data_IF_713524982164
#
_entry.id   IF_713524982164
#
_cell.length_a   1.000
_cell.length_b   1.000
_cell.length_c   1.000
_cell.angle_alpha   90.00
_cell.angle_beta   90.00
_cell.angle_gamma   90.00
#
_symmetry.space_group_name_H-M   'P 1'
#
loop_
_entity.id
_entity.type
_entity.pdbx_description
1 polymer ?
#
# COMPACT_ATOMS: atom_id res chain seq x y z
N UNK A 1 -6.87 17.87 77.98
CA UNK A 1 -8.26 18.88 77.42
C UNK A 1 -7.95 19.51 76.05
N UNK A 2 -8.62 19.49 75.35
CA UNK A 2 -8.78 20.41 74.15
C UNK A 2 -9.88 21.38 74.26
N UNK A 3 -10.18 22.40 73.44
CA UNK A 3 -9.83 23.05 72.49
C UNK A 3 -9.60 24.52 72.67
N UNK A 4 -9.69 25.26 71.77
CA UNK A 4 -9.97 25.89 70.67
C UNK A 4 -9.37 27.28 69.72
N UNK A 5 -9.10 26.95 68.63
CA UNK A 5 -9.08 27.75 67.39
C UNK A 5 -8.22 29.26 67.74
N UNK A 6 -7.77 29.58 66.81
CA UNK A 6 -7.70 30.82 65.75
C UNK A 6 -8.15 30.94 64.13
N UNK A 7 -8.82 31.96 63.92
CA UNK A 7 -9.17 31.92 62.59
C UNK A 7 -8.86 32.68 61.42
N UNK A 8 -8.40 32.57 60.45
CA UNK A 8 -7.57 32.92 59.34
C UNK A 8 -7.55 34.43 59.02
N UNK A 9 -6.17 34.07 58.27
CA UNK A 9 -6.01 35.31 57.40
C UNK A 9 -5.93 35.48 55.75
N UNK A 10 -6.28 35.71 55.35
CA UNK A 10 -7.00 36.58 53.92
C UNK A 10 -5.55 36.66 53.17
N UNK A 11 -5.60 35.72 52.34
CA UNK A 11 -4.84 36.46 50.64
C UNK A 11 -5.47 35.64 49.51
N UNK A 12 -5.25 36.70 48.71
CA UNK A 12 -5.61 36.97 47.20
C UNK A 12 -5.76 36.07 46.23
N UNK A 13 -6.30 36.02 45.46
CA UNK A 13 -6.49 35.02 44.40
C UNK A 13 -6.18 36.19 42.82
N UNK A 14 -4.78 35.32 42.64
CA UNK A 14 -4.30 35.51 41.61
C UNK A 14 -4.80 34.41 40.17
N UNK A 15 -5.52 34.94 39.63
CA UNK A 15 -5.85 33.86 38.07
C UNK A 15 -5.05 33.57 37.58
N UNK A 16 -4.25 32.61 37.50
CA UNK A 16 -3.74 32.05 36.81
C UNK A 16 -4.52 31.27 35.42
N UNK A 17 -4.17 31.64 34.33
CA UNK A 17 -4.42 31.82 33.02
C UNK A 17 -4.33 30.45 32.23
N UNK A 18 -5.17 29.39 32.81
CA UNK A 18 -4.62 27.92 31.94
C UNK A 18 -5.17 28.21 30.04
N UNK A 19 -4.22 28.27 29.83
CA UNK A 19 -3.84 28.19 28.87
C UNK A 19 -4.30 26.60 28.64
N UNK A 20 -5.43 26.05 28.03
CA UNK A 20 -6.01 24.69 27.49
C UNK A 20 -5.69 25.24 25.97
N UNK A 21 -4.47 24.28 25.70
CA UNK A 21 -3.53 23.92 24.45
C UNK A 21 -5.00 23.09 23.64
N UNK A 22 -5.22 23.76 22.31
CA UNK A 22 -6.15 22.68 21.37
C UNK A 22 -5.82 20.92 21.61
N UNK A 23 -6.85 19.97 22.43
CA UNK A 23 -6.69 18.44 22.05
C UNK A 23 -6.86 18.62 20.91
N UNK A 24 -5.62 18.08 19.99
CA UNK A 24 -5.93 17.81 18.77
C UNK A 24 -6.75 16.66 18.10
N UNK A 25 -7.93 16.45 18.23
CA UNK A 25 -8.38 15.76 17.73
C UNK A 25 -7.96 14.71 16.91
N UNK A 26 -8.04 13.40 16.80
CA UNK A 26 -7.10 12.69 15.98
C UNK A 26 -8.57 12.31 14.82
N UNK A 27 -8.24 13.58 13.54
CA UNK A 27 -9.55 13.21 12.47
C UNK A 27 -9.11 11.32 12.10
N UNK A 28 -10.28 10.85 12.15
CA UNK A 28 -10.26 9.40 11.08
C UNK A 28 -9.40 9.56 10.13
N UNK A 29 -8.61 8.45 9.57
CA UNK A 29 -8.11 8.59 8.77
C UNK A 29 -9.27 8.38 7.33
N UNK A 30 -8.67 9.38 6.68
CA UNK A 30 -9.72 9.59 4.69
C UNK A 30 -9.10 8.45 4.47
N UNK A 31 -10.63 7.86 4.01
CA UNK A 31 -10.38 6.75 2.85
C UNK A 31 -10.60 7.16 1.38
N UNK A 32 -9.70 6.27 0.65
CA UNK A 32 -10.36 6.42 -1.03
C UNK A 32 -10.32 5.32 -1.58
N UNK A 33 -10.77 5.14 -2.29
CA UNK A 33 -11.29 4.18 -3.57
C UNK A 33 -11.11 4.60 -4.64
N UNK A 34 -9.87 3.85 -5.67
CA UNK A 34 -9.83 3.97 -6.94
C UNK A 34 -9.86 2.91 -8.00
N UNK A 35 -11.27 3.11 -8.71
CA UNK A 35 -12.18 2.45 -9.51
C UNK A 35 -11.38 2.17 -10.96
N UNK A 36 -11.27 1.82 -11.60
CA UNK A 36 -10.71 0.95 -12.84
C UNK A 36 -11.78 0.82 -13.30
N UNK A 37 -12.00 1.45 -14.73
CA UNK A 37 -12.81 1.35 -15.81
C UNK A 37 -12.22 0.27 -16.83
N UNK A 38 -13.61 0.00 -17.80
CA UNK A 38 -13.08 -0.88 -19.24
C UNK A 38 -13.36 0.40 -20.36
N UNK A 39 -12.81 1.67 -20.08
CA UNK A 39 -13.21 2.63 -21.02
C UNK A 39 -11.34 3.61 -20.74
N UNK A 40 -11.52 4.18 -22.00
CA UNK A 40 -10.04 5.10 -21.73
C UNK A 40 -10.25 6.25 -20.69
N UNK A 41 -11.17 6.86 -21.71
CA UNK A 41 -11.55 8.42 -20.54
C UNK A 41 -12.64 8.66 -19.94
N UNK A 42 -12.97 8.70 -18.82
CA UNK A 42 -11.67 8.42 -17.99
C UNK A 42 -11.46 6.65 -17.85
N UNK A 43 -9.94 6.08 -17.70
CA UNK A 43 -9.40 5.10 -17.19
C UNK A 43 -10.03 4.71 -16.00
N UNK A 44 -9.41 5.99 -15.08
CA UNK A 44 -10.02 5.32 -13.50
C UNK A 44 -11.12 6.73 -13.10
N UNK A 45 -11.53 6.22 -11.82
CA UNK A 45 -12.14 7.43 -10.56
C UNK A 45 -11.67 7.18 -9.29
N UNK A 46 -11.83 7.95 -8.75
CA UNK A 46 -11.23 8.15 -7.23
C UNK A 46 -12.28 8.59 -6.59
N UNK A 47 -12.60 8.14 -5.35
CA UNK A 47 -14.08 8.66 -4.63
C UNK A 47 -13.40 9.10 -3.35
N UNK A 48 -14.07 9.62 -2.29
CA UNK A 48 -13.48 9.49 -1.10
C UNK A 48 -14.67 8.86 -0.48
N UNK A 49 -14.47 7.75 0.68
CA UNK A 49 -15.39 6.53 1.28
C UNK A 49 -15.46 7.39 2.59
N UNK A 50 -16.34 7.33 3.38
CA UNK A 50 -16.52 7.60 4.79
C UNK A 50 -17.05 5.90 5.11
N UNK A 51 -16.07 5.27 5.84
CA UNK A 51 -16.66 3.93 6.17
C UNK A 51 -17.54 3.87 7.21
N UNK A 52 -17.28 4.95 8.16
CA UNK A 52 -18.32 4.69 9.31
C UNK A 52 -19.55 6.21 9.40
N UNK A 53 -19.81 6.86 8.07
CA UNK A 53 -20.81 7.36 8.12
C UNK A 53 -22.51 7.08 8.32
N UNK A 54 -22.61 5.75 8.94
CA UNK A 54 -23.42 4.93 9.25
C UNK A 54 -23.48 4.77 10.73
N UNK A 55 -22.96 4.87 11.62
CA UNK A 55 -22.63 4.41 12.75
C UNK A 55 -23.32 5.61 13.62
N UNK A 56 -24.01 6.38 12.90
CA UNK A 56 -24.39 8.09 14.07
C UNK A 56 -25.61 8.29 13.73
N UNK A 57 -26.70 7.43 14.77
CA UNK A 57 -27.88 7.91 15.02
C UNK A 57 -28.77 6.77 15.67
N UNK A 58 -29.23 6.90 16.74
CA UNK A 58 -29.44 5.95 17.37
C UNK A 58 -31.00 5.68 17.33
N UNK A 59 -31.01 4.01 17.63
CA UNK A 59 -32.14 3.37 18.75
C UNK A 59 -31.49 2.04 18.32
N UNK A 60 -31.46 1.35 19.80
CA UNK A 60 -31.54 -0.15 19.60
C UNK A 60 -32.74 -0.87 18.71
N UNK A 61 -32.21 -1.26 17.82
CA UNK A 61 -32.80 -2.18 16.69
C UNK A 61 -32.18 -2.98 15.84
N UNK A 62 -31.80 -3.82 15.53
CA UNK A 62 -31.14 -4.57 14.46
C UNK A 62 -31.30 -4.12 13.17
N UNK A 63 -30.64 -3.74 13.24
CA UNK A 63 -30.80 -2.98 11.40
C UNK A 63 -29.15 -3.06 10.88
N UNK A 64 -29.53 -3.78 9.88
CA UNK A 64 -28.12 -3.81 9.12
C UNK A 64 -27.45 -2.89 8.82
N UNK A 65 -25.68 -3.09 8.91
CA UNK A 65 -25.07 -1.66 8.88
C UNK A 65 -25.31 -1.18 7.24
N UNK A 66 -25.96 0.04 6.99
CA UNK A 66 -26.39 0.60 6.46
C UNK A 66 -25.14 0.82 5.20
N UNK A 67 -25.33 0.81 4.42
CA UNK A 67 -24.99 0.51 2.89
C UNK A 67 -23.17 1.93 3.05
N UNK A 68 -22.32 1.73 3.11
CA UNK A 68 -21.23 2.48 2.74
C UNK A 68 -21.83 3.37 1.44
N UNK A 69 -22.27 4.69 1.54
CA UNK A 69 -22.26 6.05 0.69
C UNK A 69 -21.41 6.44 -0.26
N UNK A 70 -21.04 5.65 -1.32
CA UNK A 70 -20.13 6.42 -2.32
C UNK A 70 -20.57 7.40 -3.08
N UNK A 71 -19.83 8.61 -2.10
CA UNK A 71 -20.77 10.04 -3.45
C UNK A 71 -19.88 9.95 -4.61
N UNK A 72 -20.63 11.39 -5.37
CA UNK A 72 -19.84 11.24 -6.75
C UNK A 72 -18.51 11.41 -6.91
N UNK A 73 -17.46 11.07 -7.93
CA UNK A 73 -16.09 11.01 -8.00
C UNK A 73 -15.49 12.16 -7.29
N UNK A 74 -14.55 12.12 -6.97
CA UNK A 74 -13.12 13.40 -6.73
C UNK A 74 -12.68 13.86 -7.69
N UNK A 75 -11.95 12.92 -8.62
CA UNK A 75 -11.35 12.95 -10.00
C UNK A 75 -11.94 11.93 -10.96
N UNK A 76 -11.51 11.66 -11.95
CA UNK A 76 -11.66 11.05 -13.36
C UNK A 76 -9.77 11.33 -13.77
N UNK A 77 -9.54 9.57 -13.70
CA UNK A 77 -8.04 9.59 -14.07
C UNK A 77 -8.12 9.21 -15.32
N UNK A 78 -7.61 10.25 -16.37
CA UNK A 78 -6.90 9.49 -17.78
C UNK A 78 -5.46 8.88 -17.96
N UNK A 79 -5.40 7.58 -17.37
CA UNK A 79 -4.41 7.08 -17.08
C UNK A 79 -4.29 5.92 -18.29
N UNK A 80 -3.44 5.02 -18.29
CA UNK A 80 -2.65 3.66 -19.02
C UNK A 80 -4.08 2.56 -18.21
N UNK A 81 -5.01 1.55 -19.05
CA UNK A 81 -5.19 0.37 -18.62
C UNK A 81 -4.74 -0.21 -17.47
N UNK A 82 -4.94 -1.73 -16.36
CA UNK A 82 -3.90 -1.97 -16.10
C UNK A 82 -3.12 -1.47 -14.57
N UNK A 83 -3.32 -0.47 -14.63
CA UNK A 83 -2.39 0.82 -13.71
C UNK A 83 -3.07 0.27 -12.12
N UNK A 84 -2.14 -0.29 -10.90
CA UNK A 84 -1.92 -0.14 -10.03
C UNK A 84 -1.97 1.05 -9.17
N UNK A 85 -2.47 1.18 -8.15
CA UNK A 85 -2.34 2.40 -7.00
C UNK A 85 -1.62 2.14 -5.88
N UNK A 86 -1.15 2.84 -5.24
CA UNK A 86 -0.59 2.75 -3.78
C UNK A 86 -0.89 4.22 -3.29
N UNK A 87 -1.05 4.10 -1.89
CA UNK A 87 -0.92 5.14 -1.28
C UNK A 87 0.36 5.98 -0.78
N UNK A 88 0.59 6.70 -0.64
CA UNK A 88 2.15 7.37 0.04
C UNK A 88 1.36 9.14 0.57
N UNK A 89 2.48 8.95 1.67
CA UNK A 89 2.55 9.80 2.30
C UNK A 89 3.42 10.98 2.14
N UNK A 90 3.09 11.94 1.36
CA UNK A 90 3.85 13.01 1.30
C UNK A 90 3.94 14.02 1.94
N UNK A 91 5.30 15.09 1.91
CA UNK A 91 5.27 16.25 2.87
C UNK A 91 4.01 17.26 2.12
N UNK A 92 3.50 17.27 0.79
CA UNK A 92 2.70 17.74 0.00
C UNK A 92 1.21 17.30 0.39
N UNK A 93 1.20 16.28 1.25
CA UNK A 93 -0.18 15.53 1.41
C UNK A 93 -0.56 14.36 1.04
N UNK A 94 -2.13 13.79 1.32
CA UNK A 94 -2.40 11.94 0.85
C UNK A 94 -1.93 12.22 -0.72
N UNK A 95 -0.96 11.15 -0.63
CA UNK A 95 -1.25 11.02 -2.50
C UNK A 95 -1.49 9.48 -2.73
N UNK A 96 -1.73 9.13 -3.97
CA UNK A 96 -2.56 8.18 -4.13
C UNK A 96 -1.49 8.20 -5.96
N UNK A 97 -0.94 7.27 -5.78
CA UNK A 97 0.12 7.36 -7.06
C UNK A 97 -0.11 6.02 -7.95
N UNK A 98 -0.35 6.36 -9.12
CA UNK A 98 -0.52 4.88 -10.07
C UNK A 98 0.70 5.32 -10.94
N UNK A 99 1.16 3.47 -11.25
CA UNK A 99 2.44 3.21 -12.12
C UNK A 99 2.10 1.82 -12.53
N UNK A 100 2.12 2.60 -14.27
CA UNK A 100 2.70 1.43 -15.13
C UNK A 100 1.15 1.13 -15.95
N UNK A 101 1.59 0.44 -16.99
CA UNK A 101 0.02 -0.30 -17.68
C UNK A 101 0.38 0.30 -19.24
N UNK A 102 -1.08 -0.44 -19.34
CA UNK A 102 -1.38 -0.51 -20.71
C UNK A 102 -1.02 -1.66 -21.88
N UNK A 103 -1.68 -2.52 -22.46
CA UNK A 103 -1.85 -2.63 -24.14
C UNK A 103 -3.43 -2.40 -24.62
N UNK A 104 -3.43 -1.16 -25.35
CA UNK A 104 -3.96 -1.32 -26.70
C UNK A 104 -3.66 -0.01 -27.31
N UNK A 105 -3.09 0.03 -28.61
CA UNK A 105 -2.44 0.52 -29.58
C UNK A 105 -1.40 1.66 -29.96
N UNK A 106 -0.24 1.00 -30.17
CA UNK A 106 0.93 1.48 -30.57
C UNK A 106 1.50 2.52 -29.86
N UNK A 107 1.15 3.32 -28.91
CA UNK A 107 1.78 4.22 -28.08
C UNK A 107 2.14 3.65 -26.72
N UNK A 108 3.27 2.74 -26.89
CA UNK A 108 3.72 2.13 -25.26
C UNK A 108 4.85 3.13 -24.55
N UNK A 109 4.31 3.59 -23.74
CA UNK A 109 4.87 4.26 -22.84
C UNK A 109 4.60 4.32 -21.08
N UNK A 110 5.76 4.25 -20.40
CA UNK A 110 5.55 3.66 -18.71
C UNK A 110 5.32 5.19 -18.55
N UNK A 111 3.88 4.87 -17.41
CA UNK A 111 3.51 6.08 -16.74
C UNK A 111 3.71 6.09 -15.41
N UNK A 112 3.51 7.73 -14.60
CA UNK A 112 3.74 7.34 -13.14
C UNK A 112 2.40 9.00 -12.68
N UNK A 113 1.01 8.61 -12.37
CA UNK A 113 0.54 9.35 -12.28
C UNK A 113 0.22 9.85 -10.68
N UNK A 114 0.17 10.55 -10.27
CA UNK A 114 -0.34 11.04 -8.94
C UNK A 114 -0.84 12.07 -8.69
N UNK A 115 -1.93 11.34 -7.93
CA UNK A 115 -3.68 12.44 -7.55
C UNK A 115 -2.87 12.71 -6.07
N UNK A 116 -2.82 14.22 -6.01
CA UNK A 116 -2.95 14.78 -4.94
C UNK A 116 -4.55 14.86 -4.41
N UNK A 117 -4.58 14.68 -3.46
CA UNK A 117 -6.23 14.52 -2.72
C UNK A 117 -6.54 15.55 -1.99
N UNK A 118 -5.47 16.55 -1.60
CA UNK A 118 -6.04 17.76 -1.35
C UNK A 118 -6.20 18.69 -2.09
N UNK A 119 -5.27 18.90 -2.86
CA UNK A 119 -5.34 19.73 -4.24
C UNK A 119 -6.30 18.95 -4.94
N UNK A 120 -6.69 18.28 -5.43
CA UNK A 120 -7.83 17.03 -5.88
C UNK A 120 -6.92 17.29 -7.60
N UNK A 121 -5.88 17.11 -7.47
CA UNK A 121 -5.26 17.30 -9.22
C UNK A 121 -4.87 16.31 -9.66
N UNK A 122 -4.22 16.06 -10.73
CA UNK A 122 -3.63 15.02 -11.04
C UNK A 122 -2.36 15.73 -11.26
N UNK A 123 -0.68 14.97 -11.23
CA UNK A 123 0.56 15.25 -11.16
C UNK A 123 0.92 14.90 -12.09
N UNK A 124 1.90 14.97 -12.94
CA UNK A 124 2.76 13.94 -14.22
C UNK A 124 3.92 13.41 -13.50
N UNK A 125 4.22 12.03 -13.05
CA UNK A 125 5.47 11.75 -12.14
C UNK A 125 6.61 11.45 -13.39
N UNK A 126 7.46 11.07 -13.05
CA UNK A 126 8.36 10.52 -13.77
C UNK A 126 8.21 8.79 -14.77
N UNK A 127 8.94 9.04 -15.91
CA UNK A 127 8.54 7.77 -16.44
C UNK A 127 9.41 6.53 -16.13
N UNK A 128 8.66 5.67 -15.70
CA UNK A 128 9.50 3.77 -15.08
C UNK A 128 10.88 4.11 -16.35
N UNK A 129 11.49 2.95 -16.50
CA UNK A 129 12.43 2.43 -17.07
C UNK A 129 12.43 1.66 -17.84
N UNK A 130 11.41 0.61 -17.32
CA UNK A 130 10.62 -0.35 -18.24
C UNK A 130 9.18 -0.47 -17.99
N UNK A 131 8.10 -0.69 -19.21
CA UNK A 131 6.66 -0.74 -19.17
C UNK A 131 6.59 -1.57 -18.31
N UNK A 132 5.94 -1.90 -17.34
CA UNK A 132 5.24 -2.83 -16.22
C UNK A 132 3.62 -2.93 -16.79
N UNK A 133 3.07 -4.13 -17.21
CA UNK A 133 2.01 -4.38 -16.89
C UNK A 133 1.37 -4.96 -15.74
N UNK A 134 0.27 -3.95 -15.03
CA UNK A 134 -0.12 -4.21 -13.65
C UNK A 134 1.16 -4.71 -12.71
N UNK A 135 2.06 -3.75 -12.34
CA UNK A 135 3.14 -4.62 -11.15
C UNK A 135 2.40 -4.75 -10.25
N UNK A 136 3.54 -5.44 -9.34
CA UNK A 136 3.56 -5.60 -7.82
C UNK A 136 3.68 -3.99 -7.59
N UNK A 137 3.01 -3.08 -6.65
CA UNK A 137 3.47 -2.16 -6.27
C UNK A 137 3.42 -2.39 -4.42
N UNK A 138 4.40 -1.76 -3.97
CA UNK A 138 4.89 -1.35 -2.30
C UNK A 138 5.49 -0.33 -2.19
N UNK A 139 4.98 -0.01 -0.83
CA UNK A 139 5.52 1.57 -0.04
C UNK A 139 6.01 1.15 0.89
N UNK A 140 7.43 1.88 1.19
CA UNK A 140 8.14 1.68 2.39
C UNK A 140 8.65 3.21 2.36
N UNK A 141 7.90 4.07 3.71
CA UNK A 141 8.27 5.22 4.25
C UNK A 141 7.61 6.28 2.77
N UNK A 142 8.66 7.19 2.21
CA UNK A 142 8.39 7.58 0.59
C UNK A 142 8.78 7.35 -0.09
N UNK A 143 8.87 5.85 -0.58
CA UNK A 143 9.79 4.83 -1.26
C UNK A 143 8.60 4.04 -2.12
N UNK A 144 8.04 4.40 -3.50
CA UNK A 144 7.60 3.46 -3.96
C UNK A 144 8.46 2.05 -4.79
N UNK A 145 8.35 0.97 -5.01
CA UNK A 145 9.35 -0.26 -5.06
C UNK A 145 8.25 -0.32 -6.37
N UNK A 146 8.68 -0.96 -7.84
CA UNK A 146 7.85 -1.55 -8.44
C UNK A 146 8.42 -2.46 -9.13
N UNK A 147 7.70 -3.90 -9.01
CA UNK A 147 7.97 -5.03 -9.70
C UNK A 147 7.33 -5.57 -10.41
N UNK A 148 8.10 -6.37 -11.65
CA UNK A 148 7.28 -7.02 -13.04
C UNK A 148 6.30 -7.92 -11.92
N UNK A 149 5.50 -8.36 -12.25
CA UNK A 149 4.49 -9.05 -11.59
C UNK A 149 4.64 -10.64 -12.14
N UNK A 150 5.01 -10.61 -13.79
CA UNK A 150 4.85 -11.47 -14.99
C UNK A 150 6.18 -10.74 -16.15
N UNK A 151 7.42 -11.12 -15.64
CA UNK A 151 8.84 -10.93 -15.82
C UNK A 151 8.98 -11.96 -17.43
N UNK A 152 8.95 -10.69 -17.93
CA UNK A 152 9.16 -11.42 -19.56
C UNK A 152 11.00 -11.29 -20.21
N UNK A 153 11.02 -11.97 -20.81
CA UNK A 153 12.59 -12.23 -21.51
C UNK A 153 12.56 -11.33 -22.49
N UNK A 154 11.27 -11.05 -23.19
CA UNK A 154 11.20 -10.77 -24.59
C UNK A 154 10.59 -9.45 -24.71
N UNK A 155 10.37 -8.86 -25.98
CA UNK A 155 9.50 -7.96 -25.94
C UNK A 155 9.67 -6.63 -25.11
N UNK A 156 8.61 -6.16 -25.04
CA UNK A 156 8.76 -4.39 -24.58
C UNK A 156 7.92 -4.16 -23.31
N UNK A 157 6.93 -5.02 -22.79
CA UNK A 157 6.36 -5.40 -22.07
C UNK A 157 6.70 -6.18 -20.51
N UNK A 158 6.94 -5.73 -19.08
CA UNK A 158 7.48 -6.33 -18.35
C UNK A 158 8.88 -7.75 -18.48
N UNK A 159 9.61 -6.33 -19.61
CA UNK A 159 11.40 -6.55 -19.95
C UNK A 159 11.83 -5.55 -18.62
N UNK A 160 13.46 -6.29 -18.53
CA UNK A 160 14.36 -5.46 -17.81
C UNK A 160 14.27 -3.96 -17.86
N UNK A 161 14.26 -2.94 -16.76
CA UNK A 161 14.63 -3.78 -15.34
C UNK A 161 12.99 -4.08 -14.71
N UNK A 162 13.26 -5.31 -14.09
CA UNK A 162 12.00 -5.85 -13.59
C UNK A 162 11.98 -5.24 -12.28
N UNK A 163 12.87 -4.73 -11.56
CA UNK A 163 12.40 -4.25 -10.31
C UNK A 163 13.26 -3.06 -10.09
N UNK A 164 12.05 -2.21 -9.73
CA UNK A 164 12.68 -0.33 -9.83
C UNK A 164 12.28 0.58 -8.28
N UNK A 165 12.84 1.26 -8.19
CA UNK A 165 12.54 1.97 -6.98
C UNK A 165 12.29 3.56 -7.17
N UNK A 166 11.37 4.39 -6.64
CA UNK A 166 11.08 5.85 -6.91
C UNK A 166 11.09 6.59 -5.26
N UNK A 167 12.08 7.63 -5.24
CA UNK A 167 12.06 8.03 -4.42
C UNK A 167 11.31 9.22 -4.04
N UNK A 168 10.18 9.55 -3.31
CA UNK A 168 9.80 10.64 -3.39
C UNK A 168 10.01 11.99 -1.68
N UNK A 169 11.14 11.53 -1.16
CA UNK A 169 11.09 12.24 -0.19
C UNK A 169 11.65 13.66 -0.48
N UNK A 170 12.11 14.34 -1.64
CA UNK A 170 12.53 15.07 -2.19
C UNK A 170 11.56 15.70 -3.54
N UNK A 171 10.89 15.14 -3.72
CA UNK A 171 9.75 15.22 -4.69
C UNK A 171 8.68 16.54 -4.83
N UNK A 172 9.10 17.85 -6.05
CA UNK A 172 8.51 18.89 -5.50
C UNK A 172 7.18 18.86 -7.36
N UNK A 173 6.08 19.25 -6.68
CA UNK A 173 5.27 19.83 -7.80
C UNK A 173 5.50 21.09 -8.10
N UNK A 174 5.66 21.59 -9.58
CA UNK A 174 6.23 22.30 -10.33
C UNK A 174 4.89 22.21 -11.53
N UNK A 175 4.38 23.47 -11.88
CA UNK A 175 3.90 24.19 -13.21
C UNK A 175 2.50 24.59 -12.58
N UNK A 176 3.18 25.57 -13.67
CA UNK A 176 1.57 26.73 -13.44
C UNK A 176 0.20 25.99 -14.91
N UNK A 177 -0.64 25.60 -14.08
CA UNK A 177 -1.34 24.76 -14.90
C UNK A 177 -1.43 23.12 -15.50
N UNK A 178 -0.06 22.53 -15.52
CA UNK A 178 0.12 20.86 -15.93
C UNK A 178 1.31 20.94 -14.57
N UNK A 179 0.24 20.39 -13.03
CA UNK A 179 1.43 19.60 -12.45
C UNK A 179 2.18 18.64 -13.00
N UNK A 180 3.58 18.68 -12.14
CA UNK A 180 4.92 17.82 -12.47
C UNK A 180 5.37 17.52 -11.19
N UNK A 181 5.94 16.07 -11.26
CA UNK A 181 6.44 15.94 -10.04
C UNK A 181 8.44 16.39 -11.13
N UNK A 182 9.12 16.80 -10.26
CA UNK A 182 10.27 17.09 -9.76
C UNK A 182 11.06 16.91 -9.03
N UNK A 183 12.57 16.66 -9.10
CA UNK A 183 13.44 16.21 -8.27
C UNK A 183 13.24 14.56 -7.55
N UNK A 184 12.73 13.63 -8.14
CA UNK A 184 12.61 12.62 -7.99
C UNK A 184 12.26 11.53 -9.64
N UNK A 185 13.09 10.52 -9.64
CA UNK A 185 13.33 9.25 -10.85
C UNK A 185 13.05 8.24 -10.19
N UNK A 186 12.86 7.18 -11.16
CA UNK A 186 12.73 5.81 -11.08
C UNK A 186 14.30 5.20 -11.28
N UNK A 187 15.10 4.43 -9.84
CA UNK A 187 16.15 3.82 -10.19
C UNK A 187 15.78 2.40 -10.24
N UNK A 188 16.71 1.69 -11.00
CA UNK A 188 16.85 -0.03 -11.48
C UNK A 188 17.21 -0.12 -9.77
N UNK A 189 16.67 -1.60 -9.66
CA UNK A 189 17.24 -2.52 -8.11
C UNK A 189 17.42 -3.63 -8.86
N UNK A 190 18.31 -4.29 -7.88
CA UNK A 190 18.55 -5.59 -8.04
C UNK A 190 17.82 -6.77 -8.38
N UNK A 191 17.48 -7.43 -9.84
CA UNK A 191 17.05 -8.25 -9.98
C UNK A 191 16.77 -9.48 -9.21
N UNK A 192 15.31 -9.67 -9.30
CA UNK A 192 14.79 -11.02 -8.25
C UNK A 192 15.67 -12.24 -8.75
N UNK A 193 16.54 -13.16 -7.75
CA UNK A 193 17.19 -14.24 -8.20
C UNK A 193 16.48 -15.36 -9.15
N UNK A 194 15.26 -15.65 -8.49
CA UNK A 194 13.95 -16.72 -9.51
C UNK A 194 13.29 -15.94 -10.49
N UNK A 195 13.89 -14.73 -11.44
CA UNK A 195 13.36 -14.03 -12.40
C UNK A 195 14.36 -15.05 -13.10
N UNK A 196 13.69 -14.97 -14.67
CA UNK A 196 13.91 -15.98 -15.85
C UNK A 196 14.80 -15.31 -16.56
N UNK A 197 16.37 -15.28 -15.81
CA UNK A 197 17.51 -14.18 -16.54
C UNK A 197 18.90 -15.46 -16.83
N UNK A 198 19.05 -16.08 -16.21
CA UNK A 198 19.71 -17.52 -16.60
C UNK A 198 19.66 -18.34 -17.64
N UNK A 199 19.04 -18.37 -18.69
CA UNK A 199 18.63 -19.24 -19.79
C UNK A 199 19.20 -19.74 -20.71
N UNK A 200 19.10 -21.11 -20.42
CA UNK A 200 19.85 -21.81 -22.32
C UNK A 200 19.15 -21.41 -23.40
N UNK A 201 19.98 -21.66 -24.17
CA UNK A 201 19.07 -21.13 -25.66
C UNK A 201 17.87 -22.19 -25.74
N UNK A 202 17.18 -22.83 -25.49
CA UNK A 202 16.22 -23.47 -25.83
C UNK A 202 15.09 -23.13 -24.40
N UNK A 203 15.24 -22.55 -23.62
CA UNK A 203 14.51 -22.07 -22.38
C UNK A 203 14.15 -20.72 -23.03
N UNK A 204 15.43 -20.04 -23.38
CA UNK A 204 15.12 -18.65 -24.53
C UNK A 204 14.06 -18.41 -25.67
N UNK A 205 13.84 -20.38 -26.23
CA UNK A 205 12.76 -19.92 -26.95
C UNK A 205 11.61 -20.19 -26.47
N UNK A 206 11.46 -20.98 -25.63
CA UNK A 206 10.28 -21.32 -24.49
C UNK A 206 10.36 -20.81 -22.98
N UNK A 207 10.42 -19.34 -22.89
CA UNK A 207 10.87 -19.12 -21.10
C UNK A 207 9.62 -19.82 -20.21
N UNK A 208 10.46 -19.86 -18.88
CA UNK A 208 9.91 -20.18 -17.56
C UNK A 208 9.01 -19.11 -17.46
N UNK A 209 7.33 -19.61 -16.99
CA UNK A 209 6.37 -18.62 -16.41
C UNK A 209 6.74 -18.20 -15.60
N UNK A 210 7.46 -17.45 -14.92
CA UNK A 210 7.05 -17.51 -13.55
C UNK A 210 6.52 -16.02 -12.77
N UNK A 211 5.19 -16.12 -12.20
CA UNK A 211 4.49 -14.40 -11.72
C UNK A 211 4.66 -14.91 -9.99
N UNK A 212 5.02 -13.49 -9.77
CA UNK A 212 4.55 -13.13 -8.49
C UNK A 212 3.09 -13.83 -8.04
N UNK A 213 3.13 -14.45 -6.69
CA UNK A 213 1.68 -14.69 -6.30
C UNK A 213 1.33 -14.03 -4.70
N UNK A 214 1.90 -13.44 -4.30
CA UNK A 214 1.74 -12.91 -2.67
C UNK A 214 3.47 -12.23 -2.78
N UNK A 215 2.78 -11.37 -1.56
CA UNK A 215 3.80 -10.32 -1.65
C UNK A 215 3.63 -9.57 -0.32
N UNK A 216 4.50 -8.35 0.62
CA UNK A 216 4.01 -7.67 1.27
C UNK A 216 5.23 -6.65 1.79
N UNK A 217 5.31 -5.43 2.15
CA UNK A 217 6.29 -4.88 2.65
C UNK A 217 5.97 -4.54 3.83
N UNK A 218 7.57 -4.71 4.68
CA UNK A 218 7.81 -4.52 5.96
C UNK A 218 8.76 -3.55 5.95
N UNK A 219 8.76 -2.52 7.06
CA UNK A 219 10.03 -1.34 7.29
C UNK A 219 11.18 -1.62 6.74
N UNK A 220 11.49 -2.60 6.62
CA UNK A 220 12.91 -2.83 6.36
C UNK A 220 13.55 -4.13 5.50
N UNK A 221 12.32 -4.65 4.83
CA UNK A 221 12.10 -5.75 3.51
C UNK A 221 10.91 -5.81 3.27
N UNK A 222 11.01 -6.16 1.68
CA UNK A 222 10.22 -6.83 0.81
C UNK A 222 9.75 -8.17 1.11
N UNK A 223 8.64 -8.70 1.46
CA UNK A 223 8.84 -10.37 1.14
C UNK A 223 8.02 -10.63 -0.04
N UNK A 224 8.14 -12.14 -0.60
CA UNK A 224 7.25 -12.29 -1.69
C UNK A 224 7.45 -13.79 -2.08
N UNK A 225 6.38 -14.95 -2.97
CA UNK A 225 6.26 -16.15 -2.86
C UNK A 225 6.13 -15.84 -4.79
N UNK A 226 6.42 -16.71 -5.38
CA UNK A 226 6.77 -16.96 -6.67
C UNK A 226 5.67 -18.21 -7.19
N UNK A 227 5.36 -18.44 -8.76
CA UNK A 227 4.99 -19.57 -8.84
C UNK A 227 6.04 -20.51 -9.60
N UNK A 228 5.70 -21.77 -9.03
CA UNK A 228 7.16 -22.50 -9.63
C UNK A 228 8.10 -22.79 -8.59
N UNK A 229 7.91 -22.21 -7.74
CA UNK A 229 9.25 -21.99 -7.26
C UNK A 229 9.14 -22.28 -5.29
N UNK A 230 8.88 -23.32 -4.63
CA UNK A 230 8.63 -22.75 -3.29
C UNK A 230 9.36 -22.12 -2.48
N UNK A 231 9.03 -21.59 -1.73
CA UNK A 231 9.51 -20.38 -0.57
C UNK A 231 9.03 -18.88 -0.94
N UNK A 232 9.59 -17.89 0.50
CA UNK A 232 9.41 -16.94 0.74
C UNK A 232 10.82 -16.19 0.51
N UNK A 233 10.71 -15.28 -0.32
CA UNK A 233 12.43 -14.64 -0.51
C UNK A 233 12.03 -12.98 -0.02
N UNK A 234 13.39 -12.68 0.64
CA UNK A 234 13.11 -11.68 0.70
C UNK A 234 14.25 -10.64 -0.03
N UNK A 235 14.01 -9.15 -0.09
CA UNK A 235 14.54 -8.07 -0.27
C UNK A 235 14.57 -7.42 0.98
N UNK A 236 15.82 -7.14 1.30
CA UNK A 236 16.65 -6.08 2.07
C UNK A 236 16.83 -4.93 1.72
N UNK A 237 16.24 -3.76 2.03
CA UNK A 237 16.09 -2.86 1.61
C UNK A 237 17.07 -1.85 1.87
N UNK A 238 17.73 -2.19 3.11
CA UNK A 238 19.00 -1.34 3.11
C UNK A 238 19.92 -2.03 2.33
N UNK A 239 20.63 -2.87 2.40
CA UNK A 239 21.49 -3.50 1.20
C UNK A 239 20.79 -3.71 0.34
N UNK A 240 19.72 -3.65 -0.15
CA UNK A 240 19.38 -3.95 -1.62
C UNK A 240 19.32 -5.27 -2.21
N UNK A 241 19.50 -6.41 -1.39
CA UNK A 241 19.73 -7.73 -1.71
C UNK A 241 18.76 -8.70 -1.48
N UNK A 242 18.47 -9.00 -2.57
CA UNK A 242 17.67 -10.61 -2.32
C UNK A 242 18.14 -11.46 -1.73
N UNK A 243 17.71 -12.43 -0.87
CA UNK A 243 17.89 -13.79 0.17
C UNK A 243 16.45 -14.19 -0.29
N UNK A 244 16.41 -15.91 0.08
CA UNK A 244 15.50 -16.89 0.68
C UNK A 244 15.27 -16.84 1.64
N UNK A 245 14.09 -16.79 2.01
CA UNK A 245 14.42 -16.45 4.18
C UNK A 245 13.46 -17.58 4.49
N UNK A 246 12.73 -18.29 3.57
CA UNK A 246 11.70 -19.86 4.44
C UNK A 246 11.61 -20.35 3.07
N UNK A 247 11.42 -21.62 2.72
CA UNK A 247 11.02 -22.72 2.33
C UNK A 247 9.46 -22.88 2.26
N UNK A 248 8.83 -22.51 2.85
CA UNK A 248 7.14 -21.92 2.76
C UNK A 248 7.00 -21.48 1.87
N UNK A 249 6.09 -20.69 1.24
CA UNK A 249 4.91 -19.56 0.75
C UNK A 249 4.02 -18.85 1.54
N UNK A 250 4.33 -17.24 1.02
CA UNK A 250 2.94 -16.64 1.71
C UNK A 250 2.09 -17.23 2.29
N UNK A 251 1.30 -17.14 3.11
CA UNK A 251 -0.06 -17.78 3.45
C UNK A 251 -1.14 -17.06 2.43
N UNK A 252 -0.93 -15.72 2.23
CA UNK A 252 -2.06 -15.05 1.34
C UNK A 252 -1.40 -14.89 -0.25
N UNK A 253 -3.01 -14.44 -1.09
CA UNK A 253 -2.95 -14.52 -2.00
C UNK A 253 -2.87 -12.69 -2.79
N UNK A 254 -1.75 -12.46 -3.72
CA UNK A 254 -1.53 -11.09 -4.05
C UNK A 254 -0.93 -10.42 -2.63
N UNK A 255 -1.13 -9.20 -2.57
CA UNK A 255 -0.71 -8.19 -1.34
C UNK A 255 -1.40 -8.62 0.05
N UNK A 256 -0.53 -8.87 0.90
CA UNK A 256 -1.26 -8.47 2.07
C UNK A 256 -0.80 -6.33 2.65
N UNK A 257 -1.94 -5.55 3.32
CA UNK A 257 -1.74 -4.55 2.96
C UNK A 257 -1.74 -4.48 4.86
N UNK A 258 -0.71 -3.42 5.25
CA UNK A 258 -0.79 -2.89 6.70
C UNK A 258 -2.12 -2.51 7.61
N UNK A 259 -2.73 -2.91 8.58
CA UNK A 259 -3.74 -2.39 9.34
C UNK A 259 -3.01 -2.58 11.06
N UNK A 260 -2.76 -1.34 10.82
CA UNK A 260 -1.52 -1.09 12.99
C UNK A 260 -0.50 -1.94 12.44
N UNK A 261 -0.80 -2.95 13.72
CA UNK A 261 0.37 -3.86 13.72
C UNK A 261 0.05 -5.16 12.86
N UNK A 262 -0.94 -5.17 12.62
CA UNK A 262 -1.17 -6.71 11.66
C UNK A 262 -1.16 -6.13 10.23
N UNK A 263 -1.40 -7.30 9.54
CA UNK A 263 -1.43 -7.30 7.84
C UNK A 263 -3.28 -7.91 7.63
N UNK A 264 -3.48 -6.91 6.62
CA UNK A 264 -4.83 -7.78 6.07
C UNK A 264 -4.50 -8.22 4.98
N UNK A 265 -4.57 -9.53 4.60
CA UNK A 265 -4.19 -10.63 3.26
C UNK A 265 -5.73 -10.72 2.78
N UNK A 266 -5.96 -12.03 1.50
CA UNK A 266 -7.28 -12.79 1.01
C UNK A 266 -6.11 -14.38 1.27
N UNK A 267 -6.89 -14.71 2.76
CA UNK A 267 -6.09 -15.83 2.69
C UNK A 267 -6.36 -17.50 2.11
N UNK A 268 -5.10 -17.92 1.48
CA UNK A 268 -4.67 -18.99 0.35
C UNK A 268 -5.63 -20.27 0.83
N UNK A 269 -5.45 -20.61 2.42
CA UNK A 269 -6.42 -22.12 3.17
C UNK A 269 -7.57 -21.73 2.81
N UNK A 270 -7.96 -20.13 3.28
CA UNK A 270 -9.65 -19.75 4.04
C UNK A 270 -10.70 -19.04 2.89
N UNK A 271 -9.91 -18.49 2.14
CA UNK A 271 -10.29 -18.21 0.84
C UNK A 271 -11.19 -16.77 1.99
N UNK A 272 -10.93 -16.13 2.58
CA UNK A 272 -11.52 -15.05 3.30
C UNK A 272 -10.44 -14.06 3.80
N UNK A 273 -11.06 -12.45 4.02
CA UNK A 273 -9.92 -11.96 4.59
C UNK A 273 -9.44 -12.63 5.75
N UNK A 274 -8.21 -12.65 6.20
CA UNK A 274 -7.65 -12.78 7.31
C UNK A 274 -6.64 -11.75 8.33
N UNK A 275 -6.20 -11.49 9.23
CA UNK A 275 -5.37 -10.57 9.55
C UNK A 275 -3.82 -11.84 10.28
N UNK A 276 -2.71 -11.44 10.14
CA UNK A 276 -1.77 -12.07 10.09
C UNK A 276 -0.54 -10.97 10.84
N UNK A 277 0.47 -11.22 11.87
CA UNK A 277 1.49 -10.88 12.41
C UNK A 277 2.64 -11.20 11.74
N UNK A 278 3.16 -10.32 10.95
CA UNK A 278 4.40 -10.78 10.22
C UNK A 278 5.62 -10.09 10.58
N UNK A 279 6.83 -11.02 11.16
CA UNK A 279 7.48 -10.41 11.48
C UNK A 279 8.70 -11.29 11.20
N UNK A 280 10.01 -10.22 10.53
CA UNK A 280 11.41 -10.91 10.38
C UNK A 280 12.27 -10.81 11.31
N UNK A 281 13.02 -11.46 12.12
CA UNK A 281 14.00 -11.45 13.07
C UNK A 281 15.35 -11.64 12.33
N UNK A 282 16.13 -10.47 12.39
CA UNK A 282 17.23 -10.50 12.01
C UNK A 282 18.50 -10.76 13.24
N UNK A 283 18.89 -12.00 13.32
CA UNK A 283 19.90 -12.64 14.23
C UNK A 283 21.41 -11.93 13.65
N UNK A 284 22.31 -11.43 14.92
CA UNK A 284 23.52 -11.25 14.32
C UNK A 284 24.69 -12.29 14.07
N UNK A 285 23.92 -13.97 14.38
CA UNK A 285 24.77 -14.59 14.56
C UNK A 285 24.05 -16.24 13.57
N UNK A 286 22.59 -15.82 12.79
CA UNK A 286 22.57 -16.80 12.14
C UNK A 286 21.52 -16.28 11.14
N UNK A 287 21.06 -16.92 10.32
CA UNK A 287 20.26 -16.25 9.09
C UNK A 287 18.52 -15.87 9.57
N UNK A 288 18.14 -14.92 8.88
CA UNK A 288 17.02 -14.21 9.50
C UNK A 288 15.94 -15.35 9.63
N UNK A 289 15.34 -14.82 9.92
CA UNK A 289 14.06 -16.31 10.41
C UNK A 289 12.84 -15.22 10.19
N UNK A 290 11.74 -15.90 9.55
CA UNK A 290 10.27 -15.27 9.41
C UNK A 290 9.46 -16.58 10.73
N UNK A 291 8.68 -14.90 10.75
CA UNK A 291 7.23 -15.68 11.59
C UNK A 291 6.17 -15.15 11.36
N UNK A 292 5.04 -15.61 11.09
CA UNK A 292 3.58 -15.40 10.55
C UNK A 292 3.26 -16.11 11.43
N UNK A 293 2.17 -15.17 12.25
CA UNK A 293 0.96 -15.93 13.13
C UNK A 293 -0.38 -15.49 12.49
N UNK A 294 -1.59 -16.15 12.29
CA UNK A 294 -2.57 -16.15 11.53
C UNK A 294 -3.87 -15.93 12.83
N UNK A 295 -4.53 -14.52 12.82
CA UNK A 295 -5.53 -14.11 13.45
C UNK A 295 -7.39 -14.56 12.45
N UNK A 296 -7.78 -14.88 13.09
CA UNK A 296 -9.52 -14.87 12.81
C UNK A 296 -10.08 -13.61 12.25
N UNK A 297 -10.43 -13.41 11.65
CA UNK A 297 -11.10 -11.78 11.32
C UNK A 297 -12.58 -11.97 11.45
N UNK A 298 -13.54 -12.39 12.32
CA UNK A 298 -15.00 -12.60 12.67
C UNK A 298 -15.41 -11.06 12.39
N UNK A 299 -16.07 -11.50 11.05
CA UNK A 299 -17.46 -10.74 10.74
C UNK A 299 -18.44 -10.91 11.56
N UNK A 300 -19.20 -10.30 11.93
CA UNK A 300 -20.26 -9.90 12.81
C UNK A 300 -21.71 -10.21 12.03
N UNK A 301 -21.39 -10.38 10.68
CA UNK A 301 -22.12 -11.24 9.67
C UNK A 301 -22.35 -13.29 9.41
N UNK A 302 -21.55 -13.55 10.83
CA UNK A 302 -21.29 -14.86 10.15
C UNK A 302 -21.83 -15.89 11.95
N UNK A 303 -22.12 -14.82 12.93
CA UNK A 303 -22.28 -14.85 14.34
C UNK A 303 -24.33 -15.64 14.22
N UNK A 304 -24.61 -15.12 13.71
CA UNK A 304 -26.27 -15.37 13.24
C UNK A 304 -26.12 -16.86 12.46
N UNK A 305 -25.33 -17.40 12.20
CA UNK A 305 -25.85 -18.87 11.69
C UNK A 305 -25.46 -20.02 12.44
N UNK A 306 -25.39 -19.74 13.75
CA UNK A 306 -25.13 -21.34 14.91
C UNK A 306 -25.81 -21.14 15.96
N UNK A 307 -27.16 -20.30 15.68
CA UNK A 307 -27.97 -19.98 16.55
C UNK A 307 -29.71 -20.39 15.81
N UNK A 308 -29.88 -21.40 15.58
CA UNK A 308 -31.00 -22.05 14.97
C UNK A 308 -31.36 -23.69 15.30
#
# INVERSE_FOLDING_TARGET
MAPRRHKKRKLEKTAGERTSGPTRVKEAPSVYLVVGHEVRCPAYSVFKVDPYAGVGGGAAGNEDPAPVLIRRPLASLSAKFCMPFVPVRSRHGPWIVGVGGDRADQDYAPETIVFDAEMRAVIRGPNLLSTKLNPVLLTIGHKIYALARRPAVKGQLDFVPWFEVLDLSQAQVVGDGHHRLESCEWKPLPRPPFFPWDLTPMDYLSPPKVAVESYVALSSCILLSVSQQAGTHMFDVDKEQWAKLDDENLPFIRGAVPHGHLFLGLSRSKKAITAYSITVKECLSTAPSLSIVEFPVVSEMEEEAMDV
#
